data_IF_654431143265
#
_entry.id   IF_654431143265
#
_cell.length_a   1.000
_cell.length_b   1.000
_cell.length_c   1.000
_cell.angle_alpha   90.00
_cell.angle_beta   90.00
_cell.angle_gamma   90.00
#
_symmetry.space_group_name_H-M   'P 1'
#
loop_
_entity.id
_entity.type
_entity.pdbx_description
1 polymer ?
#
# COMPACT_ATOMS: atom_id res chain seq x y z
N UNK A 1 -24.25 8.52 6.68
CA UNK A 1 -23.88 7.69 6.19
C UNK A 1 -22.79 6.63 6.97
N UNK A 2 -23.03 5.13 7.15
CA UNK A 2 -22.17 4.55 7.52
C UNK A 2 -21.12 3.87 6.60
N UNK A 3 -19.84 4.18 7.21
CA UNK A 3 -18.71 4.13 6.43
C UNK A 3 -18.05 3.22 6.58
N UNK A 4 -16.66 2.15 6.35
CA UNK A 4 -15.83 1.37 6.18
C UNK A 4 -14.35 1.98 6.29
N UNK A 5 -13.33 1.75 7.27
CA UNK A 5 -12.53 2.35 7.44
C UNK A 5 -11.42 1.48 7.59
N UNK A 6 -9.91 1.47 7.42
CA UNK A 6 -8.80 0.68 7.35
C UNK A 6 -8.10 0.27 6.23
N UNK A 7 -7.38 -0.79 6.33
CA UNK A 7 -6.39 -0.80 5.05
C UNK A 7 -7.41 -1.17 3.75
N UNK A 8 -8.60 -1.51 3.29
CA UNK A 8 -9.16 -1.83 2.38
C UNK A 8 -9.54 -0.28 1.79
N UNK A 9 -9.94 0.56 2.95
CA UNK A 9 -10.44 1.72 2.47
C UNK A 9 -9.37 2.74 1.91
N UNK A 10 -8.47 2.63 2.67
CA UNK A 10 -7.11 3.49 2.43
C UNK A 10 -6.55 3.01 1.35
N UNK A 11 -6.47 1.67 0.71
CA UNK A 11 -6.01 0.93 -0.76
C UNK A 11 -6.88 1.65 -1.70
N UNK A 12 -8.16 1.61 -1.69
CA UNK A 12 -9.55 2.26 -2.75
C UNK A 12 -9.10 3.52 -2.84
N UNK A 13 -8.77 4.61 -1.55
CA UNK A 13 -8.71 6.18 -1.87
C UNK A 13 -7.04 5.84 -2.68
N UNK A 14 -6.37 5.17 -2.14
CA UNK A 14 -4.84 5.27 -3.05
C UNK A 14 -5.13 5.32 -4.72
N UNK A 15 -5.90 3.74 -5.22
CA UNK A 15 -6.23 3.27 -6.28
C UNK A 15 -7.05 4.62 -7.02
N UNK A 16 -7.55 5.12 -6.94
CA UNK A 16 -8.83 5.97 -6.87
C UNK A 16 -7.73 7.75 -7.34
N UNK A 17 -6.86 7.84 -6.66
CA UNK A 17 -5.97 8.90 -6.32
C UNK A 17 -4.69 8.32 -7.64
N UNK A 18 -4.50 7.44 -8.10
CA UNK A 18 -4.15 7.20 -9.28
C UNK A 18 -2.54 6.79 -9.00
N UNK A 19 -2.22 6.49 -7.35
CA UNK A 19 -0.95 6.10 -6.54
C UNK A 19 -0.39 4.78 -7.41
N UNK A 20 0.50 5.06 -8.09
CA UNK A 20 1.43 3.77 -8.81
C UNK A 20 1.90 3.33 -7.84
N UNK A 21 2.72 3.42 -6.81
CA UNK A 21 3.14 1.94 -5.87
C UNK A 21 2.08 1.15 -4.74
N UNK A 22 0.67 1.83 -4.81
CA UNK A 22 -0.24 0.60 -4.54
C UNK A 22 -0.77 -0.02 -5.69
N UNK A 23 -0.80 0.18 -7.07
CA UNK A 23 -1.52 0.05 -8.23
C UNK A 23 -0.06 -1.28 -8.26
N UNK A 24 0.79 -0.90 -8.37
CA UNK A 24 1.73 -1.89 -8.99
C UNK A 24 2.23 -3.32 -7.44
N UNK A 25 1.83 -2.28 -6.31
CA UNK A 25 1.97 -3.77 -5.37
C UNK A 25 0.58 -5.10 -5.31
N UNK A 26 0.04 -4.34 -5.40
CA UNK A 26 -1.55 -4.92 -6.13
C UNK A 26 -1.58 -5.88 -7.07
N UNK A 27 -0.73 -5.59 -7.93
CA UNK A 27 -0.68 -6.06 -9.39
C UNK A 27 -0.01 -6.94 -9.32
N UNK A 28 1.50 -7.17 -8.67
CA UNK A 28 2.31 -8.60 -7.88
C UNK A 28 1.42 -9.15 -7.03
N UNK A 29 0.13 -8.86 -6.52
CA UNK A 29 -0.57 -9.85 -6.23
C UNK A 29 -1.40 -10.92 -6.98
N UNK A 30 -2.08 -10.07 -7.86
CA UNK A 30 -2.87 -10.40 -8.50
C UNK A 30 -2.32 -11.40 -9.74
N UNK A 31 -0.86 -10.99 -10.00
CA UNK A 31 0.09 -11.54 -10.83
C UNK A 31 0.31 -13.25 -10.25
N UNK A 32 0.16 -13.41 -8.79
CA UNK A 32 0.63 -14.58 -7.77
C UNK A 32 -0.62 -15.63 -8.36
N UNK A 33 -1.95 -14.85 -7.87
CA UNK A 33 -3.09 -15.10 -7.93
C UNK A 33 -3.82 -16.20 -9.22
N UNK A 34 -3.53 -15.50 -10.23
CA UNK A 34 -3.10 -15.23 -11.62
C UNK A 34 -2.39 -17.37 -11.97
N UNK A 35 -0.99 -16.66 -11.43
CA UNK A 35 -0.28 -18.27 -11.62
C UNK A 35 -0.72 -19.36 -11.04
N UNK A 36 -1.53 -19.25 -9.90
CA UNK A 36 -1.73 -20.32 -9.12
C UNK A 36 -3.05 -20.96 -9.66
N UNK A 37 -4.39 -19.81 -9.28
CA UNK A 37 -5.84 -20.53 -9.95
C UNK A 37 -5.96 -19.95 -11.56
N UNK A 38 -5.28 -19.44 -12.52
CA UNK A 38 -5.66 -19.32 -13.57
C UNK A 38 -6.99 -18.24 -14.09
N UNK A 39 -7.16 -17.66 -12.49
CA UNK A 39 -8.10 -16.39 -13.11
C UNK A 39 -7.40 -14.99 -12.50
N UNK A 40 -8.03 -13.73 -12.99
CA UNK A 40 -7.72 -12.77 -12.76
C UNK A 40 -8.57 -11.94 -10.90
N UNK A 41 -8.13 -10.91 -10.54
CA UNK A 41 -8.57 -10.64 -9.30
C UNK A 41 -8.98 -8.61 -10.43
N UNK A 42 -10.31 -8.34 -10.40
CA UNK A 42 -10.83 -6.83 -10.22
C UNK A 42 -11.06 -6.43 -9.56
N UNK A 43 -11.15 -4.98 -9.10
CA UNK A 43 -11.11 -3.87 -8.23
C UNK A 43 -12.45 -4.47 -7.62
N UNK A 44 -14.00 -4.89 -8.45
CA UNK A 44 -14.88 -5.03 -8.08
C UNK A 44 -14.77 -5.90 -6.84
N UNK A 45 -13.90 -6.92 -7.19
CA UNK A 45 -13.90 -8.06 -6.12
C UNK A 45 -12.74 -7.71 -4.67
N UNK A 46 -12.87 -6.58 -4.43
CA UNK A 46 -12.01 -6.17 -3.58
C UNK A 46 -12.89 -5.79 -2.47
N UNK A 47 -14.20 -5.33 -2.80
CA UNK A 47 -14.99 -5.51 -1.93
C UNK A 47 -15.44 -6.44 -0.93
N UNK A 48 -14.65 -7.52 -0.35
CA UNK A 48 -14.91 -8.63 -0.20
C UNK A 48 -14.01 -9.07 1.40
N UNK A 49 -14.11 -10.02 1.71
CA UNK A 49 -13.14 -10.42 3.24
C UNK A 49 -11.73 -10.42 2.80
N UNK A 50 -11.83 -11.27 1.54
CA UNK A 50 -9.86 -11.09 1.19
C UNK A 50 -9.45 -9.89 0.56
N UNK A 51 -10.50 -9.19 -0.15
CA UNK A 51 -10.03 -7.79 -0.42
C UNK A 51 -9.65 -6.92 0.73
N UNK A 52 -10.14 -7.13 2.17
CA UNK A 52 -9.44 -6.67 2.94
C UNK A 52 -8.07 -7.06 3.55
N UNK A 53 -8.41 -8.52 3.26
CA UNK A 53 -6.59 -8.76 3.78
C UNK A 53 -5.84 -8.27 2.48
N UNK A 54 -5.69 -8.53 1.18
CA UNK A 54 -5.18 -8.41 0.82
C UNK A 54 -4.85 -6.65 0.54
N UNK A 55 -5.85 -5.37 1.09
CA UNK A 55 -5.48 -4.39 1.36
C UNK A 55 -4.53 -4.01 2.64
N UNK A 56 -4.76 -4.65 3.28
CA UNK A 56 -3.61 -4.81 4.44
C UNK A 56 -2.07 -5.67 3.93
N UNK A 57 -1.84 -6.57 3.36
CA UNK A 57 -0.65 -6.86 2.99
C UNK A 57 -0.25 -5.71 1.51
N UNK A 58 -0.66 -4.88 0.95
CA UNK A 58 -0.52 -4.08 -0.11
C UNK A 58 0.03 -2.77 0.72
N UNK A 59 -0.93 -2.41 2.19
CA UNK A 59 -0.21 -1.27 2.79
C UNK A 59 1.01 -2.01 3.29
N UNK A 60 1.00 -3.41 4.06
CA UNK A 60 2.44 -3.73 4.99
C UNK A 60 3.50 -3.55 3.67
N UNK A 61 3.64 -3.66 2.80
CA UNK A 61 4.53 -3.51 1.38
C UNK A 61 4.81 -2.22 1.39
N UNK A 62 3.79 -1.33 1.05
CA UNK A 62 4.24 -0.18 1.13
C UNK A 62 5.19 0.70 2.31
N UNK A 63 4.64 0.46 3.57
CA UNK A 63 5.62 0.73 4.43
C UNK A 63 6.48 0.39 4.87
N UNK A 64 7.18 -0.50 4.16
CA UNK A 64 8.48 -1.10 4.22
C UNK A 64 9.30 -0.05 3.20
N UNK A 65 8.81 0.56 1.98
CA UNK A 65 9.87 1.78 1.50
C UNK A 65 9.62 2.93 2.03
N UNK A 66 8.13 3.33 2.89
CA UNK A 66 8.50 4.54 3.47
C UNK A 66 9.11 4.55 4.64
N UNK A 67 9.62 3.46 5.40
CA UNK A 67 10.86 3.32 6.52
C UNK A 67 12.10 3.78 6.24
N UNK A 68 12.10 3.01 4.72
CA UNK A 68 13.51 3.00 4.18
C UNK A 68 13.61 5.00 3.99
N UNK A 69 13.01 5.53 3.11
CA UNK A 69 12.29 6.25 2.82
C UNK A 69 13.08 7.64 3.95
N UNK A 70 11.94 7.19 5.35
CA UNK A 70 12.08 8.45 5.98
C UNK A 70 13.52 7.95 7.17
N UNK A 71 13.69 6.74 7.17
CA UNK A 71 15.42 6.87 7.58
C UNK A 71 16.16 7.75 7.10
N UNK A 72 16.66 7.62 5.39
CA UNK A 72 17.29 8.25 4.77
C UNK A 72 16.98 9.48 4.89
N UNK A 73 15.93 10.28 5.05
CA UNK A 73 15.73 11.97 4.97
C UNK A 73 16.07 12.30 6.45
N UNK A 74 16.09 11.53 7.52
CA UNK A 74 16.38 11.61 9.23
C UNK A 74 17.87 11.89 8.89
N UNK A 75 18.61 10.97 8.35
CA UNK A 75 19.95 10.85 8.40
C UNK A 75 21.03 12.37 7.40
N UNK A 76 19.86 12.72 6.02
CA UNK A 76 20.54 13.64 5.51
C UNK A 76 20.28 14.76 6.05
N UNK A 77 18.95 14.91 7.23
CA UNK A 77 18.91 16.14 7.94
C UNK A 77 19.88 16.52 8.75
N UNK A 78 20.40 15.38 9.30
CA UNK A 78 21.23 15.09 10.30
C UNK A 78 22.38 15.50 10.10
N UNK A 79 23.31 15.30 8.63
CA UNK A 79 24.43 15.58 8.34
C UNK A 79 24.27 17.03 7.43
N UNK A 80 22.82 17.65 7.07
CA UNK A 80 22.78 19.19 6.74
C UNK A 80 23.28 19.80 8.24
N UNK A 81 23.33 18.90 9.42
CA UNK A 81 23.61 20.00 10.90
C UNK A 81 22.21 20.59 11.43
N UNK A 82 21.28 19.50 11.05
CA UNK A 82 19.72 20.07 11.77
C UNK A 82 19.69 18.53 12.82
N UNK A 83 20.38 19.24 13.65
CA UNK A 83 20.04 18.41 15.09
C UNK A 83 18.74 18.56 16.34
N UNK A 84 18.30 19.01 15.64
CA UNK A 84 17.19 19.52 16.89
C UNK A 84 15.59 18.97 16.51
N UNK A 85 14.80 18.46 17.54
CA UNK A 85 13.86 17.44 17.19
C UNK A 85 12.77 18.14 18.15
N UNK A 86 11.77 18.22 17.45
CA UNK A 86 10.62 18.81 18.06
C UNK A 86 9.25 17.79 17.96
#
# INVERSE_FOLDING_TARGET
KTVEVGPLANMLVKLAAGRESTQNKLNEIVAIYQKLTGNTLEVAQLHSTLGRIIGRTVHCCELQDILQNQYSALITNIGKGDHTTF
#
